data_IF_040484043875
#
_entry.id   IF_040484043875
#
_cell.length_a   1.000
_cell.length_b   1.000
_cell.length_c   1.000
_cell.angle_alpha   90.00
_cell.angle_beta   90.00
_cell.angle_gamma   90.00
#
_symmetry.space_group_name_H-M   'P 1'
#
loop_
_entity.id
_entity.type
_entity.pdbx_description
1 polymer ?
#
# COMPACT_ATOMS: atom_id res chain seq x y z
N UNK A 1 12.31 -6.94 -6.22
CA UNK A 1 12.64 -8.05 -5.87
C UNK A 1 12.65 -9.10 -7.37
N UNK A 2 12.95 -10.33 -7.25
CA UNK A 2 12.49 -11.94 -8.65
C UNK A 2 10.90 -12.14 -8.06
N UNK A 3 10.23 -12.05 -9.02
CA UNK A 3 8.82 -12.61 -8.88
C UNK A 3 8.98 -13.95 -8.15
N UNK A 4 8.52 -13.99 -7.04
CA UNK A 4 8.85 -15.31 -6.21
C UNK A 4 7.26 -16.02 -6.24
N UNK A 5 7.05 -16.73 -6.81
CA UNK A 5 5.80 -17.60 -7.12
C UNK A 5 5.69 -18.11 -5.57
N UNK A 6 6.20 -18.57 -4.60
CA UNK A 6 5.66 -18.64 -3.45
C UNK A 6 4.83 -17.77 -2.56
N UNK A 7 4.89 -16.46 -2.62
CA UNK A 7 4.37 -15.74 -1.96
C UNK A 7 2.81 -14.77 -2.94
N UNK A 8 2.57 -15.40 -3.86
CA UNK A 8 1.33 -15.30 -5.02
C UNK A 8 0.00 -15.74 -4.16
N UNK A 9 -0.86 -15.27 -3.82
CA UNK A 9 -1.90 -15.33 -3.37
C UNK A 9 -3.70 -14.85 -4.19
N UNK A 10 -4.26 -15.47 -4.49
CA UNK A 10 -5.65 -15.30 -4.47
C UNK A 10 -6.14 -14.73 -3.52
N UNK A 11 -7.18 -13.61 -3.49
CA UNK A 11 -7.54 -12.99 -2.17
C UNK A 11 -8.88 -12.13 -2.48
N UNK A 12 -10.14 -13.13 -2.43
CA UNK A 12 -11.33 -12.57 -2.73
C UNK A 12 -11.41 -12.25 -4.35
N UNK A 13 -10.89 -12.86 -5.32
CA UNK A 13 -10.54 -12.81 -6.78
C UNK A 13 -9.84 -11.82 -7.43
N UNK A 14 -8.99 -11.21 -6.36
CA UNK A 14 -7.97 -10.17 -6.11
C UNK A 14 -6.23 -11.31 -6.65
N UNK A 15 -5.40 -11.00 -7.32
CA UNK A 15 -4.35 -11.58 -7.98
C UNK A 15 -3.29 -10.83 -7.16
N UNK A 16 -2.79 -11.43 -6.03
CA UNK A 16 -1.53 -10.49 -5.38
C UNK A 16 -0.34 -10.87 -5.48
N UNK A 17 1.03 -10.14 -5.68
CA UNK A 17 2.37 -10.80 -6.13
C UNK A 17 2.69 -11.20 -4.94
N UNK A 18 2.10 -10.80 -3.59
CA UNK A 18 2.52 -10.89 -2.41
C UNK A 18 1.58 -10.83 -1.01
N UNK A 19 1.64 -11.68 -0.25
CA UNK A 19 0.55 -11.38 1.20
C UNK A 19 0.60 -10.24 1.71
N UNK A 20 1.78 -8.85 1.23
CA UNK A 20 1.90 -8.27 2.11
C UNK A 20 0.98 -7.44 1.77
N UNK A 21 0.77 -6.19 2.54
CA UNK A 21 -0.55 -5.14 2.23
C UNK A 21 -0.51 -4.04 3.01
N UNK A 22 -0.10 -3.27 2.07
CA UNK A 22 0.31 -1.62 2.91
C UNK A 22 -0.69 -0.99 3.75
N UNK A 23 -0.88 -0.95 4.70
CA UNK A 23 -1.83 0.10 6.14
C UNK A 23 -2.55 1.14 5.75
N UNK A 24 -3.56 1.32 5.97
CA UNK A 24 -4.48 2.65 5.68
C UNK A 24 -3.77 3.59 6.60
N UNK A 25 -3.69 4.88 6.19
CA UNK A 25 -2.67 5.94 6.86
C UNK A 25 -1.23 6.18 7.26
N UNK A 26 -0.90 4.51 7.14
CA UNK A 26 0.68 4.64 7.01
C UNK A 26 1.16 4.80 5.99
N UNK A 27 0.60 4.97 4.85
CA UNK A 27 1.51 5.24 3.51
C UNK A 27 0.79 5.84 2.14
N UNK A 28 -0.45 6.83 2.83
CA UNK A 28 -0.60 8.09 2.34
C UNK A 28 -1.44 7.91 1.27
N UNK A 29 -0.73 8.41 -0.31
CA UNK A 29 -1.35 7.64 -1.45
C UNK A 29 -0.25 6.52 -2.57
N UNK A 30 0.59 5.88 -1.19
CA UNK A 30 1.51 5.16 -2.12
C UNK A 30 2.54 5.91 -2.97
N UNK A 31 2.83 7.43 -2.93
CA UNK A 31 3.85 8.22 -3.36
C UNK A 31 5.24 8.18 -2.51
N UNK A 32 5.01 7.64 -1.02
CA UNK A 32 5.75 8.27 0.11
C UNK A 32 7.17 7.49 -0.03
N UNK A 33 7.08 5.87 -0.61
CA UNK A 33 7.97 4.68 -0.22
C UNK A 33 8.60 5.05 -1.54
N UNK A 34 8.13 4.93 -2.82
CA UNK A 34 8.27 4.91 -3.71
C UNK A 34 10.47 5.75 -3.58
N UNK A 35 10.35 6.84 -2.60
CA UNK A 35 11.42 7.47 -2.96
C UNK A 35 12.38 6.36 -1.36
N UNK A 36 11.80 5.56 -1.17
CA UNK A 36 13.25 4.62 -0.27
C UNK A 36 13.71 3.87 -1.18
N UNK A 37 15.34 3.93 -1.24
CA UNK A 37 15.63 3.46 -1.75
C UNK A 37 15.80 1.70 -2.19
N UNK A 38 15.37 1.18 -3.28
CA UNK A 38 15.00 -0.69 -3.09
C UNK A 38 13.84 -0.52 -3.21
N UNK A 39 12.59 -0.67 -2.65
CA UNK A 39 11.49 -0.18 -2.55
C UNK A 39 10.76 -0.42 -3.83
N UNK A 40 9.59 -1.05 -4.31
CA UNK A 40 8.46 -0.82 -5.13
C UNK A 40 7.20 -1.21 -4.80
N UNK A 41 6.51 -0.63 -5.22
CA UNK A 41 4.72 -1.16 -4.81
C UNK A 41 4.82 -1.89 -5.80
N UNK A 42 6.02 -2.83 -6.28
CA UNK A 42 4.96 -4.10 -7.09
C UNK A 42 5.87 -5.00 -6.43
N UNK A 43 6.31 -5.01 -5.50
CA UNK A 43 6.77 -5.95 -4.12
C UNK A 43 5.79 -6.04 -3.14
N UNK A 44 4.73 -5.60 -3.05
CA UNK A 44 3.68 -5.87 -2.41
C UNK A 44 2.58 -6.30 -3.01
N UNK A 45 1.08 -6.54 -2.55
CA UNK A 45 0.03 -7.36 -2.61
C UNK A 45 -1.10 -6.49 -2.98
N UNK A 46 -1.16 -5.16 -2.28
CA UNK A 46 -1.90 -4.13 -2.07
C UNK A 46 -1.32 -3.30 -0.75
N UNK A 47 -2.42 -1.66 -1.44
CA UNK A 47 -1.93 -0.71 -0.41
C UNK A 47 -3.11 -0.24 -0.33
N UNK A 48 -3.65 -0.18 0.90
CA UNK A 48 -4.66 0.53 1.26
C UNK A 48 -4.46 1.79 1.05
N UNK A 49 -5.34 2.33 0.78
CA UNK A 49 -4.85 4.03 0.73
C UNK A 49 -5.51 4.56 1.59
N UNK A 50 -5.09 6.61 2.15
CA UNK A 50 -5.56 6.64 3.52
C UNK A 50 -7.12 7.10 3.19
N UNK A 51 -7.85 7.21 3.95
CA UNK A 51 -9.45 7.18 4.38
C UNK A 51 -9.26 8.53 3.31
N UNK A 52 -10.56 8.32 2.38
CA UNK A 52 -11.12 9.49 1.72
C UNK A 52 -12.24 9.90 2.04
N UNK A 53 -12.80 11.43 2.33
CA UNK A 53 -13.45 11.78 2.45
C UNK A 53 -14.82 12.68 1.38
N UNK A 54 -15.61 12.89 1.61
CA UNK A 54 -16.15 13.44 0.37
C UNK A 54 -15.54 15.09 -0.06
N UNK A 55 -15.58 15.58 1.45
CA UNK A 55 -14.58 16.73 1.22
C UNK A 55 -13.56 16.78 1.95
N UNK A 56 -12.71 17.55 1.72
CA UNK A 56 -11.14 17.45 2.39
C UNK A 56 -11.04 18.13 3.68
N UNK A 57 -10.09 16.95 4.34
CA UNK A 57 -9.81 17.58 5.69
C UNK A 57 -8.74 17.50 6.05
N UNK A 58 -8.02 19.25 6.60
CA UNK A 58 -6.70 19.03 7.03
C UNK A 58 -6.51 18.05 8.18
N UNK A 59 -7.59 17.42 9.37
CA UNK A 59 -6.78 16.89 10.18
C UNK A 59 -7.23 17.28 11.55
N UNK A 60 -6.65 17.07 12.65
CA UNK A 60 -6.70 17.61 14.14
C UNK A 60 -5.42 18.18 13.71
N UNK A 61 -5.52 19.59 14.99
CA UNK A 61 -4.24 20.18 15.41
C UNK A 61 -3.34 19.53 15.84
N UNK A 62 -2.07 19.56 15.71
CA UNK A 62 -0.62 18.78 16.47
C UNK A 62 -1.01 18.99 18.22
N UNK A 63 -0.49 17.55 18.58
CA UNK A 63 -0.80 17.39 20.15
C UNK A 63 0.38 18.11 20.71
#
# INVERSE_FOLDING_TARGET
MSDDHRLKVDFCGLQFSSPLVLLSGCVGFGEEYTRIQGFSNRDVGAICLKGTTLEPRLGNAPH
#
